data_IF_350169134139
#
_entry.id   IF_350169134139
#
_cell.length_a   1.000
_cell.length_b   1.000
_cell.length_c   1.000
_cell.angle_alpha   90.00
_cell.angle_beta   90.00
_cell.angle_gamma   90.00
#
_symmetry.space_group_name_H-M   'P 1'
#
loop_
_entity.id
_entity.type
_entity.pdbx_description
1 polymer ?
#
# COMPACT_ATOMS: atom_id res chain seq x y z
N UNK A 1 -0.92 -11.59 0.83
CA UNK A 1 -1.42 -10.23 0.70
C UNK A 1 -3.22 -11.03 -0.13
N UNK A 2 -2.96 -11.52 -1.08
CA UNK A 2 -4.79 -11.34 -1.53
C UNK A 2 -5.30 -11.92 -0.53
N UNK A 3 -5.25 -13.02 -0.13
CA UNK A 3 -6.01 -14.62 0.63
C UNK A 3 -6.57 -13.73 1.77
N UNK A 4 -5.53 -12.66 2.24
CA UNK A 4 -5.63 -11.72 3.68
C UNK A 4 -7.14 -10.84 3.68
N UNK A 5 -7.03 -10.51 2.49
CA UNK A 5 -8.36 -9.56 2.06
C UNK A 5 -9.81 -10.05 1.76
N UNK A 6 -9.64 -11.60 1.60
CA UNK A 6 -10.64 -11.99 0.43
C UNK A 6 -11.32 -12.20 1.13
N UNK A 7 -11.25 -12.99 3.30
CA UNK A 7 -12.39 -12.94 3.64
C UNK A 7 -13.58 -12.08 3.70
N UNK A 8 -14.72 -12.38 3.99
CA UNK A 8 -15.46 -11.80 3.91
C UNK A 8 -16.18 -11.16 2.61
N UNK A 9 -15.56 -12.02 1.26
CA UNK A 9 -16.19 -11.65 -0.31
C UNK A 9 -17.46 -12.81 -0.64
N UNK A 10 -18.43 -11.99 -0.44
CA UNK A 10 -19.55 -12.70 -1.58
C UNK A 10 -19.38 -13.47 -2.61
N UNK A 11 -19.64 -14.85 -2.48
CA UNK A 11 -19.53 -15.96 -3.29
C UNK A 11 -17.93 -16.68 -3.13
N UNK A 12 -17.44 -16.41 -2.33
CA UNK A 12 -16.17 -17.09 -1.72
C UNK A 12 -15.68 -18.36 -1.74
N UNK A 13 -15.30 -19.36 -2.54
CA UNK A 13 -15.26 -20.48 -2.77
C UNK A 13 -13.89 -21.38 -2.62
N UNK A 14 -13.20 -22.12 -1.95
CA UNK A 14 -12.26 -22.72 -1.83
C UNK A 14 -11.96 -24.01 -2.26
N UNK A 15 -11.03 -24.76 -2.97
CA UNK A 15 -10.62 -25.83 -2.88
C UNK A 15 -9.50 -26.23 -2.64
N UNK A 16 -8.64 -27.54 -2.56
CA UNK A 16 -7.36 -27.51 -3.02
C UNK A 16 -6.29 -26.56 -2.75
N UNK A 17 -6.76 -25.78 -1.25
CA UNK A 17 -5.73 -24.68 -1.56
C UNK A 17 -6.09 -23.52 -2.90
N UNK A 18 -7.11 -23.41 -3.71
CA UNK A 18 -6.92 -22.59 -4.59
C UNK A 18 -8.62 -21.41 -4.33
N UNK A 19 -8.85 -20.64 -4.45
CA UNK A 19 -9.81 -19.75 -3.75
C UNK A 19 -10.49 -19.00 -5.06
N UNK A 20 -11.78 -18.83 -5.17
CA UNK A 20 -12.19 -17.99 -6.32
C UNK A 20 -13.74 -17.69 -5.79
N UNK A 21 -14.22 -16.89 -6.57
CA UNK A 21 -15.42 -16.43 -6.69
C UNK A 21 -16.77 -17.01 -7.18
N UNK A 22 -17.48 -17.99 -6.82
CA UNK A 22 -18.44 -18.63 -7.19
C UNK A 22 -19.70 -17.83 -7.54
N UNK A 23 -19.87 -17.16 -8.41
CA UNK A 23 -20.83 -16.67 -8.78
C UNK A 23 -22.32 -17.23 -9.57
N UNK A 24 -21.70 -18.77 -9.59
CA UNK A 24 -22.53 -20.06 -9.80
C UNK A 24 -23.46 -20.37 -9.08
N UNK A 25 -22.75 -20.64 -7.93
CA UNK A 25 -23.54 -21.01 -6.88
C UNK A 25 -24.93 -20.32 -6.65
N UNK A 26 -25.69 -21.62 -5.70
CA UNK A 26 -27.12 -21.31 -5.44
C UNK A 26 -26.66 -20.56 -4.26
N UNK A 27 -27.33 -19.52 -3.74
CA UNK A 27 -27.24 -18.54 -2.93
C UNK A 27 -26.32 -17.40 -2.92
N UNK A 28 -25.60 -16.92 -4.39
CA UNK A 28 -24.52 -16.15 -4.32
C UNK A 28 -25.51 -14.46 -4.65
N UNK A 29 -26.31 -14.42 -4.88
CA UNK A 29 -27.70 -12.88 -5.31
C UNK A 29 -27.92 -12.76 -3.68
N UNK A 30 -28.17 -13.35 -2.81
CA UNK A 30 -28.71 -13.38 -1.06
C UNK A 30 -27.43 -12.83 -0.25
N UNK A 31 -26.06 -13.72 -0.44
CA UNK A 31 -24.77 -13.21 -0.20
C UNK A 31 -24.42 -11.94 -0.30
N UNK A 32 -24.66 -11.32 -2.16
CA UNK A 32 -24.19 -10.21 -2.25
C UNK A 32 -25.09 -8.85 -1.96
N UNK A 33 -26.58 -9.28 -1.34
CA UNK A 33 -27.54 -8.28 -1.26
C UNK A 33 -26.69 -7.63 0.19
N UNK A 34 -26.96 -9.11 0.76
CA UNK A 34 -26.30 -9.18 2.05
C UNK A 34 -24.83 -8.73 2.36
N UNK A 35 -24.09 -8.39 1.91
CA UNK A 35 -22.40 -8.20 1.51
C UNK A 35 -22.97 -5.64 1.33
N UNK A 36 -23.92 -5.42 0.61
CA UNK A 36 -24.22 -4.39 0.66
C UNK A 36 -25.18 -3.71 1.71
N UNK A 37 -25.74 -4.48 2.39
CA UNK A 37 -26.61 -4.55 3.21
C UNK A 37 -25.53 -4.41 4.55
N UNK A 38 -24.62 -4.84 4.73
CA UNK A 38 -23.51 -5.08 5.88
C UNK A 38 -22.59 -3.41 5.49
N UNK A 39 -22.10 -3.10 4.12
CA UNK A 39 -21.93 -2.21 3.93
C UNK A 39 -22.06 -0.43 3.92
N UNK A 40 -23.88 -0.58 3.65
CA UNK A 40 -24.55 0.29 3.90
C UNK A 40 -24.91 0.46 5.53
N UNK A 41 -25.10 -0.57 6.32
CA UNK A 41 -25.07 -0.46 7.91
C UNK A 41 -24.05 -0.42 8.37
N UNK A 42 -22.67 -0.42 7.95
CA UNK A 42 -21.28 0.40 8.52
C UNK A 42 -21.04 2.12 7.99
N UNK A 43 -21.55 2.24 6.81
CA UNK A 43 -21.12 3.85 6.89
C UNK A 43 -22.62 4.92 7.84
N UNK A 44 -23.54 4.36 7.71
CA UNK A 44 -24.85 4.88 8.44
C UNK A 44 -24.27 4.63 10.57
N UNK A 45 -23.93 3.64 10.51
CA UNK A 45 -23.46 3.26 11.85
C UNK A 45 -21.66 2.97 12.02
N UNK A 46 -20.99 3.43 12.28
CA UNK A 46 -19.60 3.46 12.31
C UNK A 46 -18.60 2.36 13.08
N UNK A 47 -20.26 2.28 14.22
CA UNK A 47 -19.19 1.58 15.54
C UNK A 47 -19.30 0.20 14.86
N UNK A 48 -20.42 -0.10 14.56
CA UNK A 48 -20.57 -1.79 13.95
C UNK A 48 -19.51 -2.67 13.32
N UNK A 49 -18.53 -1.88 12.50
CA UNK A 49 -17.94 -2.14 11.33
C UNK A 49 -16.44 -3.17 12.48
N UNK A 50 -16.90 -2.72 13.58
CA UNK A 50 -15.66 -3.64 14.33
C UNK A 50 -15.94 -4.99 14.49
N UNK A 51 -17.14 -5.58 14.36
CA UNK A 51 -18.11 -6.62 14.42
C UNK A 51 -18.46 -7.30 13.20
N UNK A 52 -18.45 -6.19 12.18
CA UNK A 52 -18.86 -6.64 10.39
C UNK A 52 -17.82 -7.70 9.93
N UNK A 53 -18.04 -7.84 8.42
CA UNK A 53 -17.32 -9.12 7.95
C UNK A 53 -16.26 -8.34 7.52
N UNK A 54 -16.03 -6.78 7.58
CA UNK A 54 -15.01 -5.88 6.87
C UNK A 54 -13.89 -6.17 8.16
N UNK A 55 -14.43 -6.40 9.34
CA UNK A 55 -13.18 -6.49 10.57
C UNK A 55 -12.12 -7.94 9.86
N UNK A 56 -11.04 -7.96 10.25
CA UNK A 56 -10.26 -9.22 10.12
C UNK A 56 -10.40 -10.20 11.56
N UNK A 57 -10.53 -11.49 10.79
CA UNK A 57 -10.35 -12.38 11.60
C UNK A 57 -8.59 -12.67 11.86
N UNK A 58 -8.99 -13.40 13.41
CA UNK A 58 -7.81 -13.86 14.02
C UNK A 58 -6.75 -14.48 13.19
N UNK A 59 -7.16 -14.95 12.26
CA UNK A 59 -6.39 -15.62 11.45
C UNK A 59 -5.72 -14.34 10.33
N UNK A 60 -6.60 -13.93 9.42
CA UNK A 60 -6.25 -12.62 8.52
C UNK A 60 -5.06 -11.55 9.33
N UNK A 61 -5.78 -11.22 10.34
CA UNK A 61 -5.08 -9.79 11.04
C UNK A 61 -4.06 -10.68 12.09
N UNK A 62 -3.32 -11.39 12.28
CA UNK A 62 -2.54 -11.90 13.07
C UNK A 62 -1.28 -11.44 13.17
N UNK A 63 -0.73 -10.54 12.12
CA UNK A 63 0.58 -9.41 12.16
C UNK A 63 0.26 -8.32 12.92
N UNK A 64 -0.94 -7.91 12.41
CA UNK A 64 -1.39 -6.75 12.79
C UNK A 64 -1.92 -6.55 14.51
N UNK A 65 -1.83 -7.80 14.85
CA UNK A 65 -2.36 -7.97 15.86
C UNK A 65 -1.01 -7.74 16.77
N UNK A 66 -0.48 -8.74 16.21
CA UNK A 66 0.76 -8.65 17.30
C UNK A 66 2.04 -7.39 16.78
N UNK A 67 1.50 -6.49 15.80
CA UNK A 67 2.20 -5.35 15.69
C UNK A 67 1.26 -4.22 16.91
N UNK A 68 0.45 -4.55 16.98
CA UNK A 68 -0.12 -3.90 17.91
C UNK A 68 -0.13 -3.78 19.41
N UNK A 69 -0.35 -5.06 19.86
CA UNK A 69 0.56 -5.86 21.15
C UNK A 69 1.87 -5.25 21.46
N UNK A 70 2.70 -5.21 20.59
CA UNK A 70 4.44 -4.46 20.72
C UNK A 70 3.99 -3.21 21.29
N UNK A 71 3.57 -2.25 19.98
CA UNK A 71 3.84 -1.40 20.31
C UNK A 71 3.33 -0.57 21.32
N UNK A 72 1.94 -0.84 22.18
CA UNK A 72 1.49 -0.74 23.70
C UNK A 72 2.04 -1.07 24.44
N UNK A 73 3.41 -1.85 24.07
CA UNK A 73 4.29 -2.10 25.21
C UNK A 73 5.89 -1.22 25.35
N UNK A 74 5.66 -0.78 23.82
CA UNK A 74 6.55 0.02 24.00
C UNK A 74 6.76 1.32 25.39
N UNK A 75 8.34 1.79 25.23
CA UNK A 75 8.63 3.02 26.25
C UNK A 75 7.97 4.03 26.01
N UNK A 76 7.66 4.15 24.56
CA UNK A 76 7.21 5.28 23.71
C UNK A 76 6.55 5.02 22.66
N UNK A 77 5.72 5.64 22.77
CA UNK A 77 4.61 5.52 21.74
C UNK A 77 4.90 5.73 20.45
N UNK A 78 4.80 5.46 19.43
CA UNK A 78 5.30 5.53 17.83
C UNK A 78 4.71 6.97 17.32
N UNK A 79 5.85 7.33 16.61
CA UNK A 79 4.90 8.81 16.17
C UNK A 79 4.01 8.12 15.21
N UNK A 80 3.83 7.06 14.30
CA UNK A 80 3.00 7.00 12.94
C UNK A 80 2.78 5.40 13.41
N UNK A 81 1.75 4.95 13.05
CA UNK A 81 1.47 3.81 12.54
C UNK A 81 1.05 3.46 11.08
N UNK A 82 1.33 2.60 10.45
CA UNK A 82 1.22 2.21 9.58
C UNK A 82 0.32 0.78 8.99
N UNK A 83 -0.28 0.91 8.49
CA UNK A 83 -1.51 -0.08 7.88
C UNK A 83 -1.77 -0.36 6.35
N UNK A 84 -1.94 -1.45 5.70
CA UNK A 84 -2.14 -2.08 4.54
C UNK A 84 -2.84 -2.34 4.00
N UNK A 85 -3.41 -2.32 2.96
CA UNK A 85 -4.57 -3.43 2.23
C UNK A 85 -3.92 -3.55 0.86
N UNK A 86 -4.44 -4.80 0.26
CA UNK A 86 -4.13 -4.90 -1.20
C UNK A 86 -4.40 -3.76 -1.61
N UNK A 87 -3.97 -3.19 -2.96
CA UNK A 87 -4.27 -1.97 -3.81
C UNK A 87 -5.75 -2.89 -4.56
N UNK A 88 -6.61 -1.97 -5.16
CA UNK A 88 -8.01 -2.43 -5.31
C UNK A 88 -7.51 -3.17 -7.11
N UNK A 89 -6.60 -2.63 -7.55
CA UNK A 89 -6.63 -2.99 -9.34
C UNK A 89 -5.47 -4.35 -8.88
N UNK A 90 -4.52 -4.61 -8.45
CA UNK A 90 -3.83 -5.83 -8.04
C UNK A 90 -4.77 -6.87 -7.46
N UNK A 91 -5.75 -6.29 -6.56
CA UNK A 91 -6.76 -7.35 -5.99
C UNK A 91 -7.64 -7.95 -6.86
N UNK A 92 -8.55 -7.23 -7.57
CA UNK A 92 -9.30 -7.37 -8.51
C UNK A 92 -8.69 -7.71 -9.96
N UNK A 93 -7.50 -7.43 -10.05
CA UNK A 93 -7.05 -8.29 -11.37
C UNK A 93 -6.24 -9.72 -11.16
N UNK A 94 -6.19 -10.34 -9.78
CA UNK A 94 -5.87 -11.36 -9.22
C UNK A 94 -6.66 -12.43 -8.92
N UNK A 95 -7.84 -12.32 -8.27
CA UNK A 95 -9.03 -12.48 -7.62
C UNK A 95 -9.78 -13.16 -9.02
N UNK A 96 -10.01 -14.36 -9.19
CA UNK A 96 -10.37 -15.06 -10.64
C UNK A 96 -12.32 -15.15 -9.85
N UNK A 97 -13.40 -15.34 -11.03
CA UNK A 97 -14.55 -16.67 -10.55
C UNK A 97 -14.28 -17.19 -11.01
N UNK A 98 -15.26 -18.45 -11.22
CA UNK A 98 -15.36 -19.68 -11.39
C UNK A 98 -14.70 -20.05 -13.01
N UNK A 99 -14.40 -19.46 -13.64
CA UNK A 99 -14.28 -19.41 -15.21
C UNK A 99 -12.96 -19.34 -15.17
N UNK A 100 -11.98 -18.90 -13.69
CA UNK A 100 -10.99 -18.27 -14.36
C UNK A 100 -10.24 -16.81 -14.65
N UNK A 101 -11.69 -16.02 -14.90
CA UNK A 101 -11.75 -14.63 -15.03
C UNK A 101 -11.33 -14.02 -14.27
N UNK A 102 -10.71 -12.86 -14.27
CA UNK A 102 -10.06 -11.69 -13.11
C UNK A 102 -11.74 -10.76 -12.97
N UNK A 103 -11.50 -10.47 -11.56
CA UNK A 103 -13.00 -10.26 -11.03
C UNK A 103 -12.76 -8.81 -11.50
N UNK A 104 -12.15 -7.87 -12.14
CA UNK A 104 -11.77 -6.84 -12.61
C UNK A 104 -12.85 -6.23 -13.32
N UNK A 105 -12.95 -7.84 -14.24
CA UNK A 105 -13.94 -7.08 -15.60
C UNK A 105 -15.00 -7.74 -15.45
N UNK A 106 -15.99 -7.58 -14.29
CA UNK A 106 -16.92 -8.05 -13.45
C UNK A 106 -17.36 -6.74 -13.02
N UNK A 107 -17.65 -5.92 -13.30
CA UNK A 107 -18.27 -4.46 -12.74
C UNK A 107 -19.05 -4.91 -11.24
N UNK A 108 -19.32 -5.98 -10.89
CA UNK A 108 -19.93 -5.84 -9.49
C UNK A 108 -19.27 -6.51 -9.00
N UNK A 109 -18.72 -7.32 -9.34
CA UNK A 109 -17.45 -8.34 -8.08
C UNK A 109 -16.33 -7.18 -8.16
N UNK A 110 -15.83 -6.16 -9.13
CA UNK A 110 -15.10 -4.96 -8.81
C UNK A 110 -15.39 -4.42 -7.67
N UNK A 111 -16.40 -3.79 -7.73
CA UNK A 111 -16.99 -3.08 -7.07
C UNK A 111 -17.23 -3.55 -5.44
N UNK A 112 -18.13 -4.42 -5.45
CA UNK A 112 -17.54 -5.08 -4.24
C UNK A 112 -16.14 -4.87 -3.53
N UNK A 113 -15.13 -5.85 -4.24
CA UNK A 113 -13.49 -5.75 -4.14
C UNK A 113 -13.32 -4.20 -3.66
N UNK A 114 -13.48 -3.04 -4.16
CA UNK A 114 -12.96 -1.85 -4.10
C UNK A 114 -13.83 -1.86 -2.53
N UNK A 115 -15.20 -1.36 -2.76
CA UNK A 115 -15.59 -1.35 -0.75
C UNK A 115 -15.31 -2.03 -0.17
N UNK A 116 -15.02 -3.53 -0.27
CA UNK A 116 -14.26 -4.23 1.10
C UNK A 116 -13.09 -3.72 1.13
N UNK A 117 -12.25 -3.58 0.93
CA UNK A 117 -11.30 -2.89 0.41
C UNK A 117 -11.53 -1.59 1.66
N UNK A 118 -11.82 -0.45 0.80
CA UNK A 118 -12.16 0.44 1.49
C UNK A 118 -12.35 0.40 3.10
N UNK A 119 -13.28 -0.89 3.16
CA UNK A 119 -14.03 -0.94 4.68
C UNK A 119 -12.88 -1.50 5.87
N UNK A 120 -12.02 -2.33 5.07
CA UNK A 120 -10.87 -2.98 5.72
C UNK A 120 -9.78 -1.82 6.31
N UNK A 121 -9.48 -0.97 5.10
CA UNK A 121 -8.62 -0.08 5.36
C UNK A 121 -9.38 0.86 6.68
N UNK A 122 -10.38 1.57 6.45
CA UNK A 122 -10.96 2.11 7.57
C UNK A 122 -11.19 1.62 8.77
N UNK A 123 -11.44 -0.04 9.39
CA UNK A 123 -11.01 -0.79 10.05
C UNK A 123 -10.01 -0.62 10.31
N UNK A 124 -8.82 -0.63 10.19
CA UNK A 124 -7.50 -0.68 10.47
C UNK A 124 -7.20 0.48 11.33
N UNK A 125 -7.44 1.65 10.21
CA UNK A 125 -7.61 2.99 10.87
C UNK A 125 -7.78 2.89 12.10
N UNK A 126 -9.44 3.24 12.62
CA UNK A 126 -9.87 2.76 13.64
C UNK A 126 -9.04 2.28 14.99
N UNK A 127 -9.03 0.86 14.52
CA UNK A 127 -8.25 0.02 15.35
C UNK A 127 -7.03 0.59 16.08
N UNK A 128 -6.09 1.37 15.10
CA UNK A 128 -4.51 2.05 15.34
C UNK A 128 -4.78 3.11 15.79
N UNK A 129 -5.98 3.94 15.84
CA UNK A 129 -6.22 5.12 16.53
C UNK A 129 -6.32 5.31 17.86
N UNK A 130 -6.26 3.76 18.70
CA UNK A 130 -6.23 3.77 19.83
C UNK A 130 -4.71 4.06 20.26
N UNK A 131 -3.61 3.73 19.51
CA UNK A 131 -2.02 4.02 19.86
C UNK A 131 -1.61 4.92 19.05
N UNK A 132 -1.93 5.65 18.00
CA UNK A 132 -1.25 6.59 17.50
C UNK A 132 -2.00 7.36 16.99
N UNK A 133 -2.03 8.63 16.94
CA UNK A 133 -2.78 10.37 16.36
C UNK A 133 -2.42 10.01 14.62
N UNK A 134 -1.34 9.95 14.84
CA UNK A 134 -0.80 9.87 13.41
C UNK A 134 -1.19 8.09 12.12
N UNK A 135 -1.78 7.83 11.33
CA UNK A 135 -2.32 6.53 11.19
C UNK A 135 -1.99 7.06 9.27
N UNK A 136 -1.14 5.84 8.66
CA UNK A 136 -0.73 5.60 7.51
C UNK A 136 -1.79 4.07 6.74
N UNK A 137 -2.47 4.44 6.06
CA UNK A 137 -3.00 3.10 5.16
C UNK A 137 -2.06 2.92 3.72
N UNK A 138 -1.58 1.91 2.97
CA UNK A 138 -1.07 1.95 1.65
C UNK A 138 -1.86 1.07 1.18
N UNK A 139 -1.95 1.45 -0.32
CA UNK A 139 -2.85 0.40 -1.17
C UNK A 139 -1.15 -0.32 -1.64
N UNK A 140 -1.39 -1.57 -1.51
CA UNK A 140 0.41 -2.22 -2.38
C UNK A 140 -0.71 -2.71 -3.61
N UNK A 141 0.07 -2.10 -4.90
CA UNK A 141 -0.21 -2.12 -6.16
C UNK A 141 0.83 -2.91 -7.01
N UNK A 142 1.34 -4.01 -6.64
CA UNK A 142 2.34 -4.99 -7.18
C UNK A 142 2.08 -5.51 -8.89
N UNK A 143 0.78 -5.35 -8.87
CA UNK A 143 -0.09 -5.62 -10.23
C UNK A 143 -0.42 -4.40 -11.39
N UNK A 144 0.15 -3.07 -11.01
CA UNK A 144 0.31 -2.25 -11.80
C UNK A 144 1.51 -2.34 -12.39
N UNK A 145 2.61 -2.87 -12.05
CA UNK A 145 3.58 -2.84 -12.64
C UNK A 145 3.61 -3.71 -14.10
N UNK A 146 3.00 -4.42 -14.55
CA UNK A 146 2.02 -5.00 -15.54
C UNK A 146 0.80 -4.20 -16.05
N UNK A 147 0.59 -2.93 -15.91
CA UNK A 147 -0.28 -1.82 -16.94
C UNK A 147 0.51 -1.23 -18.06
N UNK A 148 -0.46 -1.71 -18.92
CA UNK A 148 0.11 -1.07 -20.01
C UNK A 148 0.49 -2.39 -21.23
N UNK A 149 0.59 -3.52 -20.72
CA UNK A 149 0.98 -4.57 -21.21
C UNK A 149 -0.34 -5.29 -21.49
N UNK A 150 0.14 -6.45 -22.25
CA UNK A 150 -0.86 -7.22 -23.28
C UNK A 150 -1.83 -7.96 -22.51
N UNK A 151 -1.70 -8.22 -21.21
CA UNK A 151 -2.70 -8.86 -19.67
C UNK A 151 -3.62 -7.95 -19.31
N UNK A 152 -3.10 -6.58 -19.83
CA UNK A 152 -3.97 -5.53 -19.14
C UNK A 152 -4.42 -4.50 -20.04
N UNK A 153 -4.33 -4.74 -21.46
CA UNK A 153 -4.93 -3.47 -22.34
C UNK A 153 -6.09 -2.81 -22.43
N UNK A 154 -7.36 -3.96 -21.99
CA UNK A 154 -8.40 -3.40 -22.16
C UNK A 154 -8.93 -2.44 -20.79
N UNK A 155 -8.16 -2.74 -19.70
CA UNK A 155 -7.81 -1.97 -17.95
C UNK A 155 -7.37 -0.28 -18.88
N UNK A 156 -8.74 0.71 -18.25
CA UNK A 156 -8.32 2.26 -18.95
C UNK A 156 -7.70 2.78 -17.21
N UNK A 157 -7.45 3.79 -17.91
CA UNK A 157 -6.69 4.91 -16.83
C UNK A 157 -7.15 5.07 -15.50
N UNK A 158 -8.64 5.74 -16.15
CA UNK A 158 -10.16 6.20 -15.51
C UNK A 158 -10.20 5.08 -14.50
N UNK A 159 -10.24 3.76 -14.83
CA UNK A 159 -10.69 2.51 -13.83
C UNK A 159 -9.55 2.17 -12.64
N UNK A 160 -8.72 2.82 -12.94
CA UNK A 160 -7.32 2.47 -12.50
C UNK A 160 -7.67 3.70 -10.84
N UNK A 161 -8.01 4.95 -11.86
CA UNK A 161 -8.14 6.12 -10.92
C UNK A 161 -9.24 5.98 -9.80
N UNK A 162 -10.46 5.53 -10.32
CA UNK A 162 -11.60 5.43 -9.80
C UNK A 162 -11.41 4.32 -8.73
N UNK A 163 -10.99 3.30 -8.92
CA UNK A 163 -10.67 2.11 -7.68
C UNK A 163 -10.09 2.90 -6.90
N UNK A 164 -8.32 2.86 -7.27
CA UNK A 164 -7.40 3.63 -6.07
C UNK A 164 -8.31 5.09 -5.39
N UNK A 165 -8.93 5.74 -5.92
CA UNK A 165 -9.63 6.97 -5.36
C UNK A 165 -10.60 6.60 -4.49
N UNK A 166 -11.51 5.45 -4.81
CA UNK A 166 -12.24 5.26 -3.92
C UNK A 166 -11.64 4.86 -2.58
N UNK A 167 -11.25 4.14 -2.11
CA UNK A 167 -10.29 3.34 -1.01
C UNK A 167 -9.55 4.93 -0.45
N UNK A 168 -8.77 5.68 -1.17
CA UNK A 168 -7.87 6.72 -0.81
C UNK A 168 -9.03 7.47 -0.09
N UNK A 169 -10.61 7.89 -0.32
CA UNK A 169 -11.11 8.69 -0.06
C UNK A 169 -12.15 8.11 1.29
N UNK A 170 -11.68 6.76 1.39
CA UNK A 170 -12.21 5.89 2.90
C UNK A 170 -11.06 6.62 4.09
N UNK A 171 -9.77 6.03 3.40
CA UNK A 171 -8.77 6.36 4.42
C UNK A 171 -8.55 7.90 4.49
N UNK A 172 -9.16 8.99 4.06
CA UNK A 172 -9.07 10.57 4.26
C UNK A 172 -10.56 10.69 5.32
N UNK A 173 -11.41 9.87 4.98
CA UNK A 173 -12.34 10.33 5.87
C UNK A 173 -12.49 10.10 7.00
N UNK A 174 -11.63 8.61 7.35
CA UNK A 174 -10.85 8.95 8.59
C UNK A 174 -9.79 9.04 9.14
N UNK A 175 -9.36 10.27 8.54
CA UNK A 175 -8.70 10.81 9.24
C UNK A 175 -7.28 10.64 8.66
N UNK A 176 -7.29 9.37 8.48
CA UNK A 176 -5.64 8.85 7.72
C UNK A 176 -4.82 9.36 6.50
N UNK A 177 -3.78 8.77 6.43
CA UNK A 177 -2.71 9.44 5.20
C UNK A 177 -2.65 8.03 4.81
N UNK A 178 -2.86 8.05 2.72
CA UNK A 178 -3.00 7.50 2.29
C UNK A 178 -1.73 7.28 1.16
N UNK A 179 -1.07 6.20 1.48
CA UNK A 179 0.35 5.59 0.53
C UNK A 179 -0.14 4.70 -0.53
N UNK A 180 0.43 5.04 -1.77
CA UNK A 180 0.50 4.00 -2.49
C UNK A 180 2.20 3.32 -2.64
N UNK A 181 2.22 1.92 -2.63
CA UNK A 181 3.56 1.12 -2.79
C UNK A 181 3.52 0.36 -4.40
N UNK A 182 4.29 0.63 -4.75
CA UNK A 182 4.47 -0.02 -6.21
C UNK A 182 6.29 -0.66 -6.03
N UNK A 183 6.70 -1.90 -6.20
CA UNK A 183 8.39 -2.59 -6.19
C UNK A 183 8.35 -2.44 -7.16
N UNK A 184 7.62 -2.25 -8.45
CA UNK A 184 8.66 -1.82 -9.99
C UNK A 184 8.29 -0.80 -10.61
N UNK A 185 8.74 -0.49 -11.55
CA UNK A 185 8.21 0.38 -12.77
C UNK A 185 7.24 0.23 -13.24
N UNK A 186 5.97 1.14 -13.29
CA UNK A 186 4.58 1.52 -13.74
C UNK A 186 4.16 2.71 -14.58
N UNK A 187 3.37 3.29 -14.96
CA UNK A 187 2.91 4.27 -15.19
C UNK A 187 2.46 5.04 -13.88
N UNK A 188 3.88 5.91 -13.54
CA UNK A 188 3.93 6.82 -12.65
C UNK A 188 2.97 7.72 -12.36
N UNK A 189 2.88 8.72 -13.73
CA UNK A 189 1.33 9.88 -13.17
C UNK A 189 0.14 9.22 -13.08
N UNK A 190 -0.21 7.82 -12.99
CA UNK A 190 -1.75 7.37 -12.59
C UNK A 190 -1.46 7.59 -10.84
N UNK A 191 -0.46 7.89 -10.30
CA UNK A 191 -0.15 7.44 -9.02
C UNK A 191 0.15 9.13 -8.35
N UNK A 192 0.30 9.50 -9.61
CA UNK A 192 1.12 11.29 -8.83
C UNK A 192 0.30 11.92 -8.14
N UNK A 193 -1.07 11.94 -9.05
CA UNK A 193 -2.75 12.65 -8.48
C UNK A 193 -2.97 12.49 -7.60
N UNK A 194 -4.40 13.17 -7.48
CA UNK A 194 -4.38 14.16 -6.17
C UNK A 194 -4.97 13.52 -5.03
N UNK A 195 -4.98 12.11 -5.13
CA UNK A 195 -5.35 10.92 -4.18
C UNK A 195 -4.69 10.66 -3.03
N UNK A 196 -3.55 10.30 -3.66
CA UNK A 196 -2.19 9.91 -2.95
C UNK A 196 -1.51 10.81 -2.32
N UNK A 197 -1.34 10.81 -0.72
CA UNK A 197 -0.51 11.33 0.15
C UNK A 197 1.02 10.88 0.06
N UNK A 198 1.06 9.87 -0.13
CA UNK A 198 2.78 9.24 0.20
C UNK A 198 2.86 8.13 -0.52
N UNK A 199 4.01 8.69 -2.07
CA UNK A 199 4.58 7.74 -3.18
C UNK A 199 5.45 6.67 -2.13
N UNK A 200 5.24 4.95 -2.13
CA UNK A 200 6.40 4.64 -2.10
C UNK A 200 6.92 3.36 -3.16
N UNK A 201 7.99 3.81 -3.21
CA UNK A 201 8.73 3.29 -4.63
C UNK A 201 10.16 2.99 -4.57
N UNK A 202 10.84 1.50 -5.43
CA UNK A 202 11.84 1.20 -5.23
C UNK A 202 12.90 2.16 -6.04
N UNK A 203 13.27 2.98 -5.19
CA UNK A 203 14.07 4.01 -5.36
C UNK A 203 15.26 3.73 -5.63
N UNK A 204 16.00 2.16 -4.95
CA UNK A 204 17.49 1.05 -5.09
C UNK A 204 17.17 0.86 -6.80
N UNK A 205 16.30 0.06 -7.44
CA UNK A 205 16.31 -0.13 -8.51
C UNK A 205 15.51 0.43 -9.74
N UNK A 206 14.67 1.38 -9.50
CA UNK A 206 13.73 1.78 -10.18
C UNK A 206 13.58 3.73 -10.26
N UNK A 207 14.66 4.28 -9.88
CA UNK A 207 14.35 6.09 -9.52
C UNK A 207 14.49 6.39 -10.78
N UNK A 208 15.65 5.82 -11.33
CA UNK A 208 15.33 6.66 -12.87
C UNK A 208 14.71 6.46 -14.09
N UNK A 209 13.40 5.46 -13.70
CA UNK A 209 12.09 5.44 -14.13
C UNK A 209 11.42 6.45 -13.71
N UNK A 210 10.99 6.55 -12.80
CA UNK A 210 10.23 7.81 -11.67
C UNK A 210 11.07 8.70 -12.03
N UNK A 211 12.00 8.89 -12.50
CA UNK A 211 12.64 10.51 -12.69
C UNK A 211 12.50 10.68 -14.27
N UNK A 212 11.49 10.23 -15.20
CA UNK A 212 11.26 10.23 -16.42
C UNK A 212 10.05 11.30 -16.28
N UNK A 213 9.25 11.56 -14.95
CA UNK A 213 8.22 12.17 -14.86
C UNK A 213 8.67 13.33 -14.05
N UNK A 214 9.20 14.24 -14.53
CA UNK A 214 9.61 15.67 -13.87
C UNK A 214 8.40 16.15 -13.30
N UNK A 215 7.49 16.94 -14.17
CA UNK A 215 6.70 17.82 -14.16
C UNK A 215 5.43 17.21 -13.08
N UNK A 216 5.50 16.04 -13.18
CA UNK A 216 4.01 15.05 -12.22
C UNK A 216 4.93 14.78 -11.15
N UNK A 217 6.00 14.68 -10.64
CA UNK A 217 6.75 14.65 -9.56
C UNK A 217 7.09 15.76 -8.99
N UNK A 218 6.93 16.63 -9.21
CA UNK A 218 7.36 17.93 -9.16
C UNK A 218 6.13 18.84 -8.53
N UNK A 219 5.08 18.73 -9.19
CA UNK A 219 3.75 19.06 -8.83
C UNK A 219 2.65 17.76 -7.81
N UNK A 220 3.32 16.83 -7.64
CA UNK A 220 3.40 16.01 -6.35
C UNK A 220 3.69 16.61 -4.91
N UNK A 221 5.26 16.90 -5.33
CA UNK A 221 5.69 17.68 -4.02
C UNK A 221 5.30 18.96 -3.43
N UNK A 222 5.15 19.67 -4.59
CA UNK A 222 4.75 21.20 -4.58
C UNK A 222 2.96 21.28 -3.89
N UNK A 223 2.08 20.04 -4.15
CA UNK A 223 1.22 20.25 -3.12
C UNK A 223 1.17 19.36 -2.02
N UNK A 224 2.22 19.13 -1.38
CA UNK A 224 2.36 18.07 0.21
C UNK A 224 2.62 16.81 -0.11
N UNK A 225 2.29 16.20 -1.34
CA UNK A 225 3.22 15.17 -0.99
C UNK A 225 4.08 14.23 -0.47
N UNK A 226 4.09 13.11 -0.28
CA UNK A 226 5.63 12.73 0.68
C UNK A 226 6.27 11.37 -0.62
N UNK A 227 7.42 11.05 -0.38
CA UNK A 227 8.45 10.16 -0.72
C UNK A 227 8.44 9.39 0.05
N UNK A 228 8.00 7.60 0.23
CA UNK A 228 8.60 6.82 1.14
C UNK A 228 9.84 6.28 -0.06
N UNK A 229 11.33 6.91 -0.08
CA UNK A 229 12.05 6.34 -0.56
C UNK A 229 12.66 4.74 -0.36
N UNK A 230 12.14 4.37 -1.06
CA UNK A 230 12.52 2.55 -0.64
C UNK A 230 14.48 2.12 -1.51
N UNK A 231 15.49 3.19 -0.53
CA UNK A 231 16.70 2.75 -0.89
C UNK A 231 16.89 1.78 -0.55
N UNK A 232 16.87 1.20 0.72
CA UNK A 232 17.24 -0.42 1.29
C UNK A 232 16.96 -1.57 0.35
N UNK A 233 18.30 -2.22 -0.21
CA UNK A 233 17.56 -3.37 -1.09
C UNK A 233 16.97 -4.32 -0.43
N UNK A 234 15.86 -5.25 -0.77
CA UNK A 234 15.02 -6.30 -0.44
C UNK A 234 15.30 -7.48 -1.52
N UNK A 235 16.38 -7.81 -2.16
CA UNK A 235 17.07 -9.09 -2.59
C UNK A 235 18.27 -9.16 -1.98
N UNK A 236 18.16 -10.57 -1.26
CA UNK A 236 19.38 -11.18 -0.87
C UNK A 236 20.56 -10.61 -0.68
N UNK A 237 21.08 -11.38 -2.31
CA UNK A 237 22.08 -10.24 -2.74
C UNK A 237 22.65 -9.17 -3.29
N UNK A 238 21.81 -8.49 -2.66
CA UNK A 238 22.11 -6.66 -2.73
C UNK A 238 22.29 -6.21 -0.98
N UNK A 239 21.73 -7.01 0.00
CA UNK A 239 21.01 -6.35 1.52
C UNK A 239 23.00 -7.15 1.74
N UNK A 240 23.49 -8.05 1.28
CA UNK A 240 25.12 -8.50 1.78
C UNK A 240 26.09 -7.70 1.30
N UNK A 241 25.55 -7.07 0.19
CA UNK A 241 26.87 -6.47 -0.23
C UNK A 241 26.98 -4.80 -0.43
N UNK A 242 25.33 -4.22 0.00
CA UNK A 242 26.04 -2.42 -0.15
C UNK A 242 26.20 -1.91 1.22
N UNK A 243 27.01 -0.94 1.30
CA UNK A 243 27.29 -0.47 2.70
C UNK A 243 26.46 0.78 3.01
N UNK A 244 26.28 1.48 3.97
CA UNK A 244 25.36 2.68 4.60
C UNK A 244 25.76 3.96 3.93
N UNK A 245 27.30 3.84 3.90
CA UNK A 245 27.88 5.14 3.58
C UNK A 245 27.16 5.34 1.76
N UNK A 246 27.32 4.26 0.92
CA UNK A 246 27.06 4.24 -0.42
C UNK A 246 25.39 4.69 -1.06
N UNK A 247 24.97 4.08 0.28
CA UNK A 247 23.41 4.47 0.14
C UNK A 247 22.84 5.62 0.40
N UNK A 248 23.63 6.57 1.33
CA UNK A 248 23.38 7.51 2.08
C UNK A 248 23.77 8.28 0.93
N UNK A 249 25.28 8.18 0.18
CA UNK A 249 25.38 9.11 -0.92
C UNK A 249 24.57 9.00 -2.09
N UNK A 250 24.02 8.08 -2.20
CA UNK A 250 22.90 7.45 -3.01
C UNK A 250 21.49 8.18 -3.24
N UNK A 251 21.12 8.17 -1.84
CA UNK A 251 20.06 8.92 -1.32
C UNK A 251 19.81 10.91 -1.80
N UNK A 252 21.20 11.12 -1.18
CA UNK A 252 21.49 12.71 -1.73
C UNK A 252 21.39 12.82 -3.22
N UNK A 253 22.10 12.14 -3.99
CA UNK A 253 22.43 11.95 -5.21
C UNK A 253 20.48 11.99 -5.72
N UNK A 254 19.85 11.34 -5.49
CA UNK A 254 18.58 10.80 -5.69
C UNK A 254 17.98 12.44 -5.29
N UNK A 255 18.04 12.64 -4.34
CA UNK A 255 17.54 14.04 -3.95
C UNK A 255 17.94 15.78 -4.70
N UNK A 256 19.13 15.50 -5.45
CA UNK A 256 19.68 16.42 -6.20
C UNK A 256 19.12 15.97 -7.62
N UNK A 257 18.98 14.92 -7.89
CA UNK A 257 18.00 15.14 -9.22
C UNK A 257 16.45 15.59 -9.26
N UNK A 258 16.08 15.31 -8.17
CA UNK A 258 14.42 15.60 -7.74
C UNK A 258 14.77 17.59 -7.66
N UNK A 259 15.80 17.88 -7.03
CA UNK A 259 16.27 19.23 -7.19
C UNK A 259 16.41 19.92 -8.37
N UNK A 260 16.98 18.86 -9.57
CA UNK A 260 17.08 19.89 -10.63
C UNK A 260 15.35 19.89 -11.45
N UNK A 261 14.59 19.20 -10.99
CA UNK A 261 12.83 19.62 -11.24
C UNK A 261 12.59 21.19 -10.89
N UNK A 262 13.13 21.68 -10.19
CA UNK A 262 12.85 23.19 -9.84
C UNK A 262 11.60 23.18 -8.16
N UNK A 263 12.72 21.93 -7.98
CA UNK A 263 12.13 22.08 -6.25
C UNK A 263 13.74 22.66 -5.40
N UNK A 264 12.99 23.45 -4.15
CA UNK A 264 13.70 23.74 -3.37
C UNK A 264 14.37 21.85 -2.53
N UNK A 265 15.73 22.12 -2.36
CA UNK A 265 16.24 21.14 -1.56
C UNK A 265 15.61 20.80 0.12
N UNK A 266 15.25 21.44 0.52
CA UNK A 266 14.58 21.59 1.92
C UNK A 266 13.32 20.59 2.00
N UNK A 267 12.14 21.12 1.08
CA UNK A 267 11.03 20.92 0.42
C UNK A 267 11.53 19.23 0.63
N UNK A 268 11.97 18.89 0.01
CA UNK A 268 12.49 17.78 -0.79
C UNK A 268 12.69 16.57 0.20
N UNK A 269 13.58 17.03 1.34
CA UNK A 269 13.91 16.23 2.53
C UNK A 269 12.98 16.56 3.72
N UNK A 270 12.58 17.26 4.07
CA UNK A 270 11.28 17.70 4.41
C UNK A 270 9.99 16.87 4.63
N UNK A 271 9.71 16.42 2.84
CA UNK A 271 8.83 15.69 2.29
C UNK A 271 9.32 14.06 1.58
N UNK A 272 10.82 13.59 2.42
CA UNK A 272 11.20 12.17 1.94
C UNK A 272 11.88 11.21 3.14
N UNK A 273 11.01 10.27 3.40
CA UNK A 273 11.32 9.57 4.34
C UNK A 273 12.02 8.02 4.11
N UNK A 274 12.98 6.97 4.09
CA UNK A 274 13.60 6.14 4.15
C UNK A 274 12.89 4.67 4.45
N UNK A 275 13.18 3.83 3.48
CA UNK A 275 12.33 2.77 3.76
C UNK A 275 13.17 1.51 3.04
N UNK A 276 12.81 0.21 3.28
CA UNK A 276 13.04 -0.77 2.46
C UNK A 276 12.15 -0.71 0.54
N UNK A 277 13.04 -1.42 0.09
CA UNK A 277 12.70 -1.61 -1.12
C UNK A 277 10.99 -1.76 -1.52
N UNK A 278 10.94 -2.95 -0.54
CA UNK A 278 9.41 -4.14 -0.39
C UNK A 278 9.29 -4.08 0.48
N UNK A 279 8.42 -5.34 0.71
CA UNK A 279 8.34 -6.26 1.95
C UNK A 279 9.43 -7.17 2.16
N UNK A 280 10.07 -7.23 3.92
CA UNK A 280 10.87 -8.02 3.77
C UNK A 280 10.37 -9.83 4.16
N UNK A 281 9.12 -9.90 3.84
CA UNK A 281 8.43 -11.55 4.29
C UNK A 281 8.59 -12.37 3.33
N UNK A 282 9.52 -12.57 2.60
CA UNK A 282 10.02 -13.59 1.65
C UNK A 282 11.20 -13.93 2.19
N UNK A 283 11.93 -12.89 3.49
CA UNK A 283 13.68 -13.31 3.79
C UNK A 283 13.22 -13.72 4.64
N UNK A 284 15.12 -14.33 5.10
CA UNK A 284 15.10 -14.75 6.58
C UNK A 284 15.03 -13.99 7.31
N UNK A 285 15.17 -13.64 9.01
CA UNK A 285 14.69 -13.54 9.88
C UNK A 285 16.53 -12.79 10.12
N UNK A 286 17.42 -13.14 9.80
CA UNK A 286 18.76 -12.65 9.69
C UNK A 286 19.15 -11.57 8.50
N UNK A 287 18.49 -11.91 7.52
CA UNK A 287 18.57 -10.91 6.42
C UNK A 287 17.61 -9.90 6.09
N UNK A 288 16.40 -10.15 7.23
CA UNK A 288 15.50 -8.88 7.78
C UNK A 288 16.34 -8.00 8.45
N UNK A 289 17.03 -8.80 9.73
CA UNK A 289 17.41 -7.71 10.55
C UNK A 289 18.85 -6.91 10.00
N UNK A 290 19.20 -7.49 9.10
CA UNK A 290 20.16 -7.15 8.68
C UNK A 290 19.48 -5.28 7.34
N UNK A 291 18.91 -6.08 6.55
CA UNK A 291 17.79 -5.01 6.32
C UNK A 291 17.78 -3.64 7.18
N UNK A 292 16.84 -4.12 8.23
CA UNK A 292 16.23 -2.94 9.22
C UNK A 292 17.48 -2.32 9.59
N UNK A 293 19.07 -3.10 9.67
CA UNK A 293 20.03 -2.33 10.38
C UNK A 293 20.69 -1.17 9.52
N UNK A 294 20.77 -1.42 7.74
CA UNK A 294 21.29 -0.85 6.80
C UNK A 294 20.30 0.68 7.03
N UNK A 295 18.86 -0.08 7.12
CA UNK A 295 17.70 1.13 7.30
C UNK A 295 18.52 2.19 8.34
N UNK A 296 18.57 1.92 9.68
CA UNK A 296 18.66 2.95 10.61
C UNK A 296 19.84 3.29 10.58
N UNK A 297 21.15 2.76 10.22
CA UNK A 297 22.71 3.46 9.64
C UNK A 297 22.28 4.08 8.71
N UNK A 298 21.25 4.44 7.99
CA UNK A 298 21.69 4.77 6.64
C UNK A 298 20.52 6.66 7.63
N UNK A 299 19.62 5.98 8.08
CA UNK A 299 18.38 7.42 8.29
C UNK A 299 20.07 8.05 9.63
N UNK A 300 20.63 7.25 10.03
CA UNK A 300 21.36 8.04 11.34
C UNK A 300 22.77 8.81 10.25
N UNK A 301 22.82 8.32 9.56
CA UNK A 301 24.09 9.19 8.13
C UNK A 301 23.60 10.39 7.88
N UNK A 302 22.07 10.28 7.21
CA UNK A 302 21.37 11.27 6.86
C UNK A 302 21.10 12.06 7.32
N UNK A 303 20.44 11.94 8.80
CA UNK A 303 20.35 12.94 9.70
C UNK A 303 21.70 14.05 10.45
N UNK A 304 22.70 13.06 10.92
CA UNK A 304 24.20 13.60 11.35
C UNK A 304 24.29 15.05 10.11
N UNK A 305 24.11 14.82 8.67
CA UNK A 305 24.53 15.92 7.25
C UNK A 305 23.68 16.88 8.05
N UNK A 306 22.19 16.78 8.37
CA UNK A 306 22.12 18.01 8.56
C UNK A 306 21.84 19.00 9.78
N UNK A 307 22.45 18.21 11.08
CA UNK A 307 23.09 19.13 12.36
C UNK A 307 24.43 19.19 11.77
N UNK A 308 24.73 20.23 11.00
CA UNK A 308 26.14 20.69 10.73
C UNK A 308 25.80 21.87 10.08
#
# INVERSE_FOLDING_TARGET
>A
MIEQFLEGFPGLSEKDGKSWIDTAASGFDEKLLAFFEDYLGCLENPVALAASRFAFSEKAGRGLTALLAHCRELPRMPFALKGQVTGPVTFATTVCDERERAIFYHDTLRDVAIKMLAMKARWQVRLMREISDTILIFQDEPGLAGFGSSAFITITKDEVQQALGEVSAAIHEEGALCGVHVCANTEWPLLLEKNVDILSYDAFAYFDRLALYPKELADFIRRGGLLATGIIPTAPEFIERVDADELTRRWFEQCEVLAGFGLERQRIFDQSFITPSCGLGSLTEAQAAQALGLLTDVSAAVRQRFQR
#
